data_IF_813173717848
#
_entry.id   IF_813173717848
#
_cell.length_a   1.000
_cell.length_b   1.000
_cell.length_c   1.000
_cell.angle_alpha   90.00
_cell.angle_beta   90.00
_cell.angle_gamma   90.00
#
_symmetry.space_group_name_H-M   'P 1'
#
loop_
_entity.id
_entity.type
_entity.pdbx_description
1 polymer ?
#
# COMPACT_ATOMS: atom_id res chain seq x y z
N UNK A 1 -4.67 -7.59 -8.40
CA UNK A 1 -3.43 -7.56 -10.13
C UNK A 1 -4.20 -7.90 -10.99
N UNK A 2 -4.89 -9.35 -11.10
CA UNK A 2 -5.85 -9.66 -12.63
C UNK A 2 -7.12 -8.54 -12.36
N UNK A 3 -7.77 -8.12 -11.42
CA UNK A 3 -8.93 -7.48 -11.23
C UNK A 3 -8.72 -5.96 -11.82
N UNK A 4 -7.39 -5.58 -11.14
CA UNK A 4 -7.02 -4.50 -11.16
C UNK A 4 -6.46 -3.63 -12.33
N UNK A 5 -6.02 -4.44 -13.26
CA UNK A 5 -5.23 -4.56 -14.93
C UNK A 5 -6.68 -4.78 -15.72
N UNK A 6 -7.77 -5.52 -14.99
CA UNK A 6 -8.61 -5.56 -16.13
C UNK A 6 -9.34 -4.54 -15.92
N UNK A 7 -9.81 -3.64 -14.61
CA UNK A 7 -10.19 -2.61 -14.76
C UNK A 7 -9.57 -1.14 -15.40
N UNK A 8 -8.61 -1.44 -15.01
CA UNK A 8 -7.86 -0.66 -15.66
C UNK A 8 -7.57 -0.30 -17.59
N UNK A 9 -7.79 -1.89 -17.96
CA UNK A 9 -7.92 -2.02 -19.68
C UNK A 9 -9.25 -1.12 -19.93
N UNK A 10 -9.66 -1.45 -18.67
CA UNK A 10 -11.59 -1.07 -19.57
C UNK A 10 -11.52 0.46 -19.38
N UNK A 11 -10.89 1.22 -18.13
CA UNK A 11 -10.61 2.65 -18.55
C UNK A 11 -9.99 3.44 -19.36
N UNK A 12 -8.82 2.52 -20.16
CA UNK A 12 -8.16 2.89 -20.99
C UNK A 12 -9.55 2.76 -22.47
N UNK A 13 -10.09 1.49 -22.70
CA UNK A 13 -11.04 1.36 -23.59
C UNK A 13 -11.87 2.70 -23.70
N UNK A 14 -12.48 2.95 -22.79
CA UNK A 14 -13.51 3.76 -22.37
C UNK A 14 -12.71 5.54 -22.78
N UNK A 15 -11.60 5.95 -22.27
CA UNK A 15 -10.81 7.02 -22.96
C UNK A 15 -10.98 7.13 -24.37
N UNK A 16 -10.70 5.90 -25.63
CA UNK A 16 -10.04 5.71 -26.10
C UNK A 16 -11.72 5.82 -27.46
N UNK A 17 -12.79 5.24 -26.88
CA UNK A 17 -13.92 5.06 -27.08
C UNK A 17 -14.61 6.88 -27.67
N UNK A 18 -14.25 7.61 -26.33
CA UNK A 18 -14.55 8.88 -25.97
C UNK A 18 -13.98 9.64 -27.17
N UNK A 19 -12.65 8.97 -27.59
CA UNK A 19 -12.56 10.08 -29.11
C UNK A 19 -12.79 9.72 -30.66
N UNK A 20 -14.16 8.97 -30.21
CA UNK A 20 -14.70 8.81 -31.63
C UNK A 20 -16.04 9.78 -31.90
N UNK A 21 -15.48 10.46 -33.13
CA UNK A 21 -16.33 11.44 -33.46
C UNK A 21 -17.42 10.89 -33.74
N UNK A 22 -17.98 9.76 -33.84
CA UNK A 22 -19.69 9.26 -33.91
C UNK A 22 -20.23 9.08 -32.99
N UNK A 23 -19.52 9.25 -32.00
CA UNK A 23 -20.68 8.49 -30.61
C UNK A 23 -20.85 9.86 -30.53
N UNK A 24 -22.39 9.91 -29.63
CA UNK A 24 -23.27 10.94 -29.55
C UNK A 24 -22.62 11.73 -28.21
N UNK A 25 -22.63 13.09 -27.88
CA UNK A 25 -22.52 14.00 -26.73
C UNK A 25 -23.02 13.24 -25.36
N UNK A 26 -24.04 12.60 -25.75
CA UNK A 26 -24.87 12.06 -24.06
C UNK A 26 -24.21 10.39 -23.71
N UNK A 27 -23.48 10.11 -24.86
CA UNK A 27 -22.85 8.76 -24.72
C UNK A 27 -21.66 8.79 -24.23
N UNK A 28 -20.63 10.25 -24.79
CA UNK A 28 -19.70 10.48 -24.05
C UNK A 28 -19.47 11.07 -22.71
N UNK A 29 -20.93 11.58 -22.11
CA UNK A 29 -21.06 11.73 -21.42
C UNK A 29 -21.24 10.80 -19.95
N UNK A 30 -22.01 9.93 -20.09
CA UNK A 30 -22.06 8.42 -19.65
C UNK A 30 -21.05 7.60 -19.50
N UNK A 31 -20.32 7.44 -20.56
CA UNK A 31 -19.09 6.95 -20.56
C UNK A 31 -17.55 7.82 -19.84
N UNK A 32 -17.75 9.15 -19.55
CA UNK A 32 -16.81 10.00 -19.17
C UNK A 32 -17.15 9.92 -17.47
N UNK A 33 -18.51 9.94 -17.29
CA UNK A 33 -19.04 9.41 -15.54
C UNK A 33 -18.31 8.28 -15.21
N UNK A 34 -18.57 6.82 -15.75
CA UNK A 34 -18.18 5.49 -15.68
C UNK A 34 -16.10 5.79 -15.31
N UNK A 35 -16.01 6.21 -16.58
CA UNK A 35 -14.51 6.01 -16.35
C UNK A 35 -14.02 7.12 -15.06
N UNK A 36 -14.38 8.17 -14.77
CA UNK A 36 -13.93 9.24 -13.51
C UNK A 36 -14.08 8.15 -12.46
N UNK A 37 -15.35 7.65 -12.16
CA UNK A 37 -15.74 6.50 -11.12
C UNK A 37 -14.60 5.90 -11.16
N UNK A 38 -14.24 4.44 -12.24
CA UNK A 38 -13.19 3.70 -12.17
C UNK A 38 -12.21 4.53 -12.09
N UNK A 39 -11.79 5.10 -12.34
CA UNK A 39 -10.39 5.97 -11.88
C UNK A 39 -10.37 6.50 -10.59
N UNK A 40 -11.35 6.93 -9.79
CA UNK A 40 -10.99 6.53 -8.13
C UNK A 40 -10.79 5.57 -7.76
N UNK A 41 -11.66 4.16 -8.30
CA UNK A 41 -11.35 3.41 -7.66
C UNK A 41 -10.01 2.41 -7.37
N UNK A 42 -9.50 3.16 -8.77
CA UNK A 42 -8.43 2.58 -9.38
C UNK A 42 -7.25 3.31 -7.77
N UNK A 43 -7.70 4.52 -8.26
CA UNK A 43 -6.74 4.98 -7.40
C UNK A 43 -6.32 4.91 -5.77
N UNK A 44 -8.04 4.92 -5.31
CA UNK A 44 -8.33 4.20 -4.27
C UNK A 44 -6.98 2.62 -3.69
N UNK A 45 -7.44 1.86 -4.85
CA UNK A 45 -6.63 0.74 -4.48
C UNK A 45 -4.68 1.16 -4.41
N UNK A 46 -4.71 1.83 -5.44
CA UNK A 46 -2.79 2.24 -5.26
C UNK A 46 -2.99 2.31 -3.66
N UNK A 47 -3.34 3.68 -3.57
CA UNK A 47 -3.04 4.53 -2.36
C UNK A 47 -2.93 3.18 -0.83
N UNK A 48 -4.45 2.56 -1.02
CA UNK A 48 -4.10 1.17 0.14
C UNK A 48 -2.93 -0.09 -0.02
N UNK A 49 -2.64 -0.12 -1.12
CA UNK A 49 -0.98 -0.76 -1.64
C UNK A 49 0.40 0.29 -1.17
N UNK A 50 -0.25 1.48 -1.59
CA UNK A 50 0.93 2.03 -0.75
C UNK A 50 1.04 2.17 1.00
N UNK A 51 -0.03 2.69 1.32
CA UNK A 51 0.01 2.39 2.71
C UNK A 51 0.55 1.33 3.70
N UNK A 52 -0.02 0.41 2.86
CA UNK A 52 0.55 -1.11 3.37
C UNK A 52 2.18 -1.41 3.34
N UNK A 53 2.77 -0.93 2.14
CA UNK A 53 4.32 -0.73 2.15
C UNK A 53 4.68 0.31 2.83
N UNK A 54 4.08 1.15 2.74
CA UNK A 54 5.36 2.09 3.79
C UNK A 54 5.06 1.50 5.45
N UNK A 55 3.79 0.84 5.70
CA UNK A 55 3.52 0.30 7.11
C UNK A 55 4.91 -0.36 7.13
N UNK A 56 4.93 -1.83 6.40
CA UNK A 56 6.07 -3.12 6.18
C UNK A 56 7.77 -2.10 6.26
N UNK A 57 7.72 -0.69 6.08
CA UNK A 57 9.33 -0.47 5.47
C UNK A 57 9.37 0.35 7.26
N UNK A 58 8.51 0.97 7.56
CA UNK A 58 8.66 1.29 8.97
C UNK A 58 8.74 0.83 9.94
N UNK A 59 8.03 -0.26 9.86
CA UNK A 59 8.37 -1.54 10.64
C UNK A 59 10.05 -2.12 10.35
N UNK A 60 10.50 -2.27 9.64
CA UNK A 60 11.78 -2.63 8.96
C UNK A 60 13.09 -1.50 9.85
N UNK A 61 12.28 -0.25 9.74
CA UNK A 61 13.12 1.05 10.59
C UNK A 61 13.11 0.43 11.84
N UNK A 62 12.25 0.10 12.78
CA UNK A 62 12.13 -0.13 14.38
C UNK A 62 12.89 -1.44 14.84
N UNK A 63 13.33 -1.92 13.46
CA UNK A 63 14.47 -3.21 14.14
C UNK A 63 15.88 -2.73 14.01
N UNK A 64 16.16 -1.85 13.65
CA UNK A 64 17.67 -1.39 13.23
C UNK A 64 17.78 -0.43 14.54
N UNK A 65 17.42 -0.12 15.73
CA UNK A 65 17.83 0.17 16.94
C UNK A 65 18.35 -0.94 17.94
N UNK A 66 19.66 -1.66 18.19
CA UNK A 66 19.97 -2.36 19.06
C UNK A 66 19.21 -1.47 20.59
N UNK A 67 18.57 -2.63 20.80
CA UNK A 67 18.76 -1.37 22.46
C UNK A 67 19.55 -2.17 23.15
N UNK A 68 20.57 -1.76 24.02
CA UNK A 68 21.25 -1.93 24.95
C UNK A 68 20.04 -1.91 26.83
N UNK A 69 20.62 -3.11 27.28
CA UNK A 69 20.21 -3.29 28.25
C UNK A 69 21.13 -3.17 29.33
N UNK A 70 21.41 -2.44 30.38
CA UNK A 70 22.18 -2.76 31.78
C UNK A 70 22.90 -4.28 31.96
N UNK A 71 23.69 -5.11 31.88
CA UNK A 71 24.24 -6.32 31.96
C UNK A 71 23.76 -6.38 33.13
N UNK A 72 22.78 -7.31 33.71
CA UNK A 72 23.29 -7.69 34.93
C UNK A 72 24.66 -9.06 35.16
N UNK A 73 25.08 -7.89 36.40
CA UNK A 73 26.22 -8.21 36.85
C UNK A 73 25.63 -9.51 37.68
N UNK A 74 26.29 -10.94 37.52
CA UNK A 74 26.31 -12.50 37.83
C UNK A 74 27.51 -12.28 39.04
N UNK A 75 26.89 -11.31 40.13
CA UNK A 75 27.76 -11.40 41.55
C UNK A 75 27.77 -13.17 42.02
N UNK A 76 28.85 -13.86 40.88
CA UNK A 76 29.09 -14.92 41.91
C UNK A 76 29.76 -14.66 43.25
N UNK A 77 28.96 -14.81 44.60
CA UNK A 77 29.21 -14.66 45.56
C UNK A 77 28.93 -16.06 46.06
N UNK A 78 29.38 -16.96 45.21
CA UNK A 78 30.01 -18.36 45.44
C UNK A 78 31.01 -18.66 46.64
N UNK A 79 30.74 -18.74 48.01
CA UNK A 79 31.94 -19.08 49.05
C UNK A 79 32.33 -18.42 49.71
N UNK A 80 31.97 -18.41 51.10
CA UNK A 80 32.79 -19.09 51.93
C UNK A 80 32.28 -18.99 53.35
N UNK A 81 31.56 -20.47 53.12
CA UNK A 81 31.17 -20.98 54.98
C UNK A 81 32.53 -21.10 55.72
N UNK A 82 32.66 -20.63 56.49
CA UNK A 82 33.45 -21.48 57.61
C UNK A 82 33.64 -20.23 58.72
N UNK A 83 32.96 -20.97 60.10
CA UNK A 83 33.00 -20.84 61.75
C UNK A 83 32.36 -19.79 61.77
#
# INVERSE_FOLDING_TARGET
MKNFETRLKKLESLAETMRDPDISLEESLKMFEEGVRLAKELKNELDALQGKVEILLNSLEEIEEPRTAPFEEITDSAEDGTS
#
